data_IF_031932020654
#
_entry.id   IF_031932020654
#
_cell.length_a   1.000
_cell.length_b   1.000
_cell.length_c   1.000
_cell.angle_alpha   90.00
_cell.angle_beta   90.00
_cell.angle_gamma   90.00
#
_symmetry.space_group_name_H-M   'P 1'
#
loop_
_entity.id
_entity.type
_entity.pdbx_description
1 polymer ?
#
# COMPACT_ATOMS: atom_id res chain seq x y z
N UNK A 1 1.11 13.65 23.14
CA UNK A 1 0.04 13.64 24.08
C UNK A 1 -1.04 13.90 22.79
N UNK A 2 -1.22 13.50 21.69
CA UNK A 2 -1.97 13.57 20.47
C UNK A 2 -2.82 15.03 20.47
N UNK A 3 -2.37 16.33 21.41
CA UNK A 3 -2.82 17.43 21.03
C UNK A 3 -1.65 18.34 20.76
N UNK A 4 -0.20 18.30 21.52
CA UNK A 4 0.56 18.99 21.05
C UNK A 4 1.58 18.79 19.87
N UNK A 5 1.75 18.91 18.91
CA UNK A 5 2.38 18.24 17.19
C UNK A 5 3.76 19.49 17.33
N UNK A 6 4.32 18.43 17.04
CA UNK A 6 5.87 19.17 16.31
C UNK A 6 5.61 19.17 14.88
N UNK A 7 6.12 19.89 14.19
CA UNK A 7 6.58 19.73 12.42
C UNK A 7 8.02 19.11 12.39
N UNK A 8 7.63 18.46 11.46
CA UNK A 8 8.66 17.40 11.01
C UNK A 8 8.94 17.66 9.65
N UNK A 9 10.19 17.70 8.79
CA UNK A 9 10.38 17.66 7.69
C UNK A 9 9.69 16.36 6.84
N UNK A 10 9.51 16.51 5.54
CA UNK A 10 8.64 15.52 5.08
C UNK A 10 9.75 13.86 4.55
N UNK A 11 9.29 12.92 5.05
CA UNK A 11 9.83 11.93 5.61
C UNK A 11 10.21 11.41 4.11
N UNK A 12 9.75 11.43 3.09
CA UNK A 12 9.73 11.41 1.28
C UNK A 12 9.31 12.30 0.52
N UNK A 13 10.65 12.47 -0.23
CA UNK A 13 9.91 13.74 -1.54
C UNK A 13 10.47 12.64 -2.69
N UNK A 14 9.81 13.34 -3.94
CA UNK A 14 10.07 13.04 -5.04
C UNK A 14 11.17 13.42 -5.65
N UNK A 15 11.72 13.36 -6.58
CA UNK A 15 12.66 13.60 -7.47
C UNK A 15 13.40 12.49 -8.42
N UNK A 16 14.36 13.12 -9.22
CA UNK A 16 14.62 13.15 -10.64
C UNK A 16 15.52 11.80 -10.47
N UNK A 17 16.06 11.21 -9.19
CA UNK A 17 16.72 10.39 -9.05
C UNK A 17 15.85 8.69 -8.20
N UNK A 18 14.28 9.03 -8.42
CA UNK A 18 13.50 7.83 -7.98
C UNK A 18 12.56 7.95 -8.87
N UNK A 19 12.26 6.27 -8.89
CA UNK A 19 11.44 6.31 -10.21
C UNK A 19 9.66 6.88 -10.05
N UNK A 20 9.21 7.21 -9.10
CA UNK A 20 7.90 7.55 -8.51
C UNK A 20 7.71 8.83 -8.67
N UNK A 21 7.19 9.82 -9.65
CA UNK A 21 7.51 11.06 -9.41
C UNK A 21 6.43 12.07 -8.82
N UNK A 22 5.37 11.11 -7.60
CA UNK A 22 4.21 11.16 -6.47
C UNK A 22 4.46 10.17 -5.34
N UNK A 23 4.22 10.87 -4.44
CA UNK A 23 4.54 9.82 -2.78
C UNK A 23 2.67 10.35 -2.35
N UNK A 24 1.72 9.08 -2.67
CA UNK A 24 0.59 8.71 -2.32
C UNK A 24 0.44 8.30 -0.74
N UNK A 25 -0.77 8.08 -1.18
CA UNK A 25 -1.27 7.43 0.46
C UNK A 25 -0.81 6.04 0.67
N UNK A 26 -0.73 5.56 2.31
CA UNK A 26 0.12 4.14 2.58
C UNK A 26 -0.07 4.04 3.83
N UNK A 27 0.64 3.11 4.74
CA UNK A 27 1.04 2.83 6.12
C UNK A 27 2.05 2.66 6.56
N UNK A 28 2.83 2.43 7.98
CA UNK A 28 3.32 2.00 8.61
C UNK A 28 3.03 0.81 8.89
N UNK A 29 3.97 0.07 9.17
CA UNK A 29 3.93 -1.48 9.76
C UNK A 29 5.37 -1.66 11.02
N UNK A 30 5.35 -2.51 11.20
CA UNK A 30 6.70 -2.81 12.52
C UNK A 30 7.17 -4.41 11.12
N UNK A 31 8.37 -4.32 10.95
CA UNK A 31 8.93 -5.77 9.85
C UNK A 31 9.28 -6.82 11.20
N UNK A 32 9.13 -7.98 10.45
CA UNK A 32 9.51 -8.73 11.56
C UNK A 32 10.82 -8.44 12.01
N UNK A 33 11.94 -8.12 11.60
CA UNK A 33 13.13 -7.79 12.28
C UNK A 33 12.89 -6.72 13.35
N UNK A 34 11.84 -5.78 13.23
CA UNK A 34 11.33 -4.73 14.52
C UNK A 34 11.95 -3.24 13.84
N UNK A 35 12.07 -3.20 12.47
CA UNK A 35 12.25 -2.21 12.04
C UNK A 35 10.63 -1.07 11.23
N UNK A 36 10.58 -0.42 12.03
CA UNK A 36 9.55 0.77 10.65
C UNK A 36 9.77 0.77 9.43
N UNK A 37 8.81 0.57 8.56
CA UNK A 37 8.86 0.69 7.23
C UNK A 37 7.34 1.70 6.61
N UNK A 38 7.43 2.33 6.06
CA UNK A 38 6.34 3.04 5.24
C UNK A 38 6.36 2.56 4.23
N UNK A 39 4.71 1.55 3.64
CA UNK A 39 4.28 1.33 2.31
C UNK A 39 3.80 1.95 2.22
N UNK A 40 3.87 2.38 0.48
CA UNK A 40 2.94 3.74 -0.03
C UNK A 40 3.05 2.97 -1.59
N UNK A 41 1.62 4.49 -2.18
CA UNK A 41 1.64 4.06 -3.50
C UNK A 41 2.45 5.41 -4.32
N UNK A 42 3.35 4.59 -4.90
CA UNK A 42 4.14 5.57 -6.06
C UNK A 42 3.62 5.72 -6.98
N UNK A 43 2.93 6.83 -7.47
CA UNK A 43 2.58 7.53 -8.56
C UNK A 43 2.84 6.89 -9.52
N UNK A 44 1.95 6.69 -10.45
CA UNK A 44 2.07 5.85 -12.04
C UNK A 44 3.35 4.68 -11.96
N UNK A 45 3.49 4.44 -10.89
CA UNK A 45 4.71 3.12 -10.65
C UNK A 45 4.28 2.51 -10.23
N UNK A 46 3.52 1.81 -8.54
CA UNK A 46 3.13 1.17 -8.21
C UNK A 46 3.19 0.89 -6.43
N UNK A 47 3.45 0.03 -5.64
CA UNK A 47 3.66 0.33 -4.20
C UNK A 47 5.22 -0.20 -4.08
N UNK A 48 5.26 1.18 -3.20
CA UNK A 48 6.78 1.32 -2.92
C UNK A 48 6.92 1.31 -0.82
N UNK A 49 8.57 0.60 -0.87
CA UNK A 49 8.42 0.93 0.50
C UNK A 49 10.18 1.57 0.77
N UNK A 50 9.65 2.24 2.38
CA UNK A 50 10.72 2.75 2.85
C UNK A 50 10.87 2.18 4.50
N UNK A 51 12.15 2.46 4.81
CA UNK A 51 12.69 1.72 6.11
C UNK A 51 12.96 2.94 7.13
N UNK A 52 13.13 2.97 7.84
CA UNK A 52 13.75 4.12 8.94
C UNK A 52 15.15 3.97 8.94
N UNK A 53 15.71 5.05 8.97
CA UNK A 53 16.98 4.94 9.24
C UNK A 53 17.82 5.99 10.83
N UNK A 54 16.46 6.21 11.60
CA UNK A 54 16.78 6.64 12.42
C UNK A 54 15.45 6.28 13.89
N UNK A 55 15.98 6.43 14.89
CA UNK A 55 14.97 5.99 16.06
C UNK A 55 13.72 7.08 16.27
N UNK A 56 14.19 8.13 15.80
CA UNK A 56 13.58 9.12 15.75
C UNK A 56 12.50 9.55 14.74
N UNK A 57 12.32 8.45 13.45
CA UNK A 57 11.79 8.04 12.48
C UNK A 57 11.68 9.27 11.88
N UNK A 58 12.66 10.20 11.45
CA UNK A 58 13.10 11.43 10.41
C UNK A 58 13.61 11.12 9.29
N UNK A 59 14.33 10.11 9.14
CA UNK A 59 15.17 9.82 7.61
C UNK A 59 14.63 8.81 7.31
N UNK A 60 14.56 8.07 6.46
CA UNK A 60 13.66 7.48 5.62
C UNK A 60 14.44 7.02 4.46
N UNK A 61 14.83 5.79 4.28
CA UNK A 61 15.42 5.25 2.91
C UNK A 61 14.67 4.38 2.14
N UNK A 62 14.27 4.96 1.08
CA UNK A 62 13.66 3.80 -0.12
C UNK A 62 14.47 3.03 -0.22
N UNK A 63 13.45 1.40 -0.66
CA UNK A 63 13.93 -0.19 -0.61
C UNK A 63 14.37 -0.22 -1.95
N UNK A 64 15.82 -0.77 -2.23
CA UNK A 64 15.78 -0.40 -3.54
C UNK A 64 15.27 -1.09 -4.56
N UNK A 65 14.10 -2.71 -4.62
CA UNK A 65 13.69 -2.76 -5.47
C UNK A 65 12.04 -2.09 -5.56
N UNK A 66 12.22 -0.58 -5.73
CA UNK A 66 10.99 -0.17 -5.55
C UNK A 66 10.65 0.16 -6.64
N UNK A 67 9.70 -0.07 -7.73
CA UNK A 67 8.00 -1.01 -6.74
C UNK A 67 8.19 -2.32 -6.74
N UNK A 68 7.89 -2.64 -5.35
CA UNK A 68 7.74 -3.92 -4.67
C UNK A 68 6.56 -4.83 -5.43
N UNK A 69 5.58 -3.74 -6.00
CA UNK A 69 4.14 -4.61 -6.47
C UNK A 69 4.43 -2.90 -8.13
N UNK A 70 4.81 -3.41 -9.14
CA UNK A 70 4.35 -2.76 -10.38
C UNK A 70 3.08 -2.61 -10.65
N UNK A 71 2.15 -1.21 -10.75
CA UNK A 71 1.22 -0.87 -11.69
C UNK A 71 0.76 -1.45 -12.63
N UNK A 72 0.13 -2.54 -13.13
CA UNK A 72 -0.06 -3.31 -14.38
C UNK A 72 -0.67 -2.01 -15.28
N UNK A 73 -0.31 -2.41 -16.57
CA UNK A 73 -0.43 -1.00 -17.62
C UNK A 73 -1.68 -2.09 -18.81
N UNK A 74 -2.03 -1.17 -19.12
CA UNK A 74 -3.29 -1.97 -20.31
C UNK A 74 -2.45 -2.87 -21.12
N UNK A 75 -2.70 -4.25 -21.40
CA UNK A 75 -1.83 -5.35 -22.04
C UNK A 75 -0.91 -6.39 -21.09
N UNK A 76 -0.81 -5.87 -20.07
CA UNK A 76 0.04 -6.46 -18.62
C UNK A 76 -1.16 -7.53 -18.60
N UNK A 77 -0.86 -9.25 -18.50
CA UNK A 77 -1.80 -9.94 -17.52
C UNK A 77 -2.32 -9.72 -16.74
N UNK A 78 -2.04 -8.51 -15.42
CA UNK A 78 -2.84 -8.48 -14.32
C UNK A 78 -3.90 -7.70 -14.63
N UNK A 79 -3.48 -6.09 -15.74
CA UNK A 79 -4.01 -5.00 -15.55
C UNK A 79 -5.68 -5.49 -15.43
N UNK A 80 -6.07 -6.40 -15.43
CA UNK A 80 -7.82 -6.50 -15.70
C UNK A 80 -8.00 -7.94 -14.40
N UNK A 81 -6.70 -7.78 -13.43
CA UNK A 81 -7.22 -9.12 -12.43
C UNK A 81 -7.45 -8.04 -10.88
N UNK A 82 -6.38 -7.01 -10.32
CA UNK A 82 -5.82 -6.00 -9.81
C UNK A 82 -6.25 -4.73 -9.93
N UNK A 83 -6.39 -4.04 -9.05
CA UNK A 83 -5.48 -2.48 -8.76
C UNK A 83 -4.11 -2.49 -8.01
N UNK A 84 -3.35 -1.15 -8.05
CA UNK A 84 -2.56 -1.04 -7.80
C UNK A 84 -2.44 0.49 -6.97
N UNK A 85 -2.85 0.60 -6.02
CA UNK A 85 -3.55 1.92 -5.23
C UNK A 85 -3.89 1.72 -4.10
N UNK A 86 -4.03 2.95 -2.71
CA UNK A 86 -4.02 2.96 -1.56
C UNK A 86 -3.64 1.67 -0.40
N UNK A 87 -2.18 1.12 -0.42
CA UNK A 87 -1.95 0.38 0.46
C UNK A 87 -2.21 0.48 1.91
N UNK A 88 -2.71 -0.94 1.98
CA UNK A 88 -2.72 -1.07 3.74
C UNK A 88 -1.93 -2.70 3.83
N UNK A 89 -0.35 -1.97 4.70
CA UNK A 89 -0.04 -3.57 5.29
C UNK A 89 0.23 -4.00 6.56
N UNK A 90 0.02 -5.15 6.65
CA UNK A 90 0.23 -5.63 8.38
C UNK A 90 1.01 -6.95 8.30
N UNK A 91 1.49 -7.28 9.24
CA UNK A 91 2.31 -8.59 10.35
C UNK A 91 1.41 -9.24 10.89
N UNK A 92 1.25 -10.61 10.03
CA UNK A 92 -0.06 -11.45 10.92
C UNK A 92 1.06 -12.98 11.21
N UNK A 93 1.17 -13.54 12.22
CA UNK A 93 1.71 -14.98 12.00
C UNK A 93 2.91 -15.19 11.14
N UNK A 94 3.69 -14.30 10.74
CA UNK A 94 4.99 -14.48 10.47
C UNK A 94 4.85 -13.83 8.79
N UNK A 95 3.71 -13.77 8.32
CA UNK A 95 3.53 -13.23 6.83
C UNK A 95 3.11 -11.86 7.33
N UNK A 96 3.51 -11.19 5.97
CA UNK A 96 3.07 -9.68 5.49
C UNK A 96 2.21 -9.90 4.72
N UNK A 97 1.01 -8.71 5.00
CA UNK A 97 -0.12 -9.04 3.99
C UNK A 97 -0.47 -7.89 3.84
N UNK A 98 -1.29 -7.48 2.39
CA UNK A 98 -1.46 -5.79 2.03
C UNK A 98 -2.75 -6.12 1.12
N UNK A 99 -3.50 -5.01 1.88
CA UNK A 99 -4.99 -4.70 1.02
C UNK A 99 -4.48 -3.92 0.17
N UNK A 100 -4.85 -3.70 -0.98
CA UNK A 100 -4.96 -2.71 -1.76
C UNK A 100 -6.19 -2.04 -2.12
N UNK A 101 -6.53 -1.06 -2.28
CA UNK A 101 -8.02 -0.09 -2.50
C UNK A 101 -8.37 -0.27 -4.15
N UNK A 102 -9.26 -0.19 -4.46
CA UNK A 102 -9.96 -0.05 -5.86
C UNK A 102 -11.12 -0.23 -5.68
N UNK A 103 -11.51 -0.44 -7.67
CA UNK A 103 -12.87 -1.10 -8.05
C UNK A 103 -12.60 -2.39 -8.32
N UNK A 104 -13.99 -3.35 -8.46
CA UNK A 104 -13.53 -4.80 -9.29
C UNK A 104 -13.13 -4.49 -10.37
N UNK A 105 -12.09 -5.41 -10.92
CA UNK A 105 -11.94 -5.56 -11.98
C UNK A 105 -12.63 -6.65 -12.36
N UNK A 106 -12.72 -6.60 -14.11
CA UNK A 106 -12.14 -5.94 -14.99
C UNK A 106 -13.20 -4.53 -15.31
N UNK A 107 -14.42 -4.60 -14.57
CA UNK A 107 -15.52 -3.83 -14.99
C UNK A 107 -15.32 -2.32 -14.36
N UNK A 108 -14.48 -2.10 -13.23
CA UNK A 108 -14.13 -0.93 -12.58
C UNK A 108 -16.05 -0.42 -11.86
N UNK A 109 -17.07 -1.41 -11.48
CA UNK A 109 -18.40 -1.36 -10.64
C UNK A 109 -18.09 -1.71 -9.50
N UNK A 110 -18.45 -0.96 -8.18
CA UNK A 110 -18.47 -1.31 -7.03
C UNK A 110 -17.28 -0.95 -6.49
N UNK A 111 -16.77 -1.17 -4.92
CA UNK A 111 -15.59 -0.57 -4.80
C UNK A 111 -15.40 -2.24 -4.11
N UNK A 112 -14.12 -2.40 -3.89
CA UNK A 112 -13.42 -3.92 -3.33
C UNK A 112 -11.86 -3.51 -2.91
N UNK A 113 -11.38 -4.53 -2.21
CA UNK A 113 -9.89 -4.12 -1.82
C UNK A 113 -9.17 -5.89 -2.56
N UNK A 114 -7.87 -5.62 -2.95
CA UNK A 114 -6.93 -7.03 -3.31
C UNK A 114 -5.87 -7.26 -2.28
N UNK A 115 -6.58 -8.21 -2.30
CA UNK A 115 -5.47 -8.93 -0.99
C UNK A 115 -4.33 -9.38 -1.93
N UNK A 116 -2.79 -9.21 -1.35
CA UNK A 116 -1.13 -10.11 -1.41
C UNK A 116 -0.83 -10.32 0.15
N UNK A 117 -0.32 -11.15 -0.36
CA UNK A 117 0.74 -11.52 0.91
C UNK A 117 2.37 -12.02 0.33
N UNK A 118 3.02 -11.68 1.56
CA UNK A 118 4.88 -11.79 1.11
C UNK A 118 5.19 -12.41 2.21
N UNK A 119 6.53 -12.91 2.09
CA UNK A 119 7.37 -13.15 3.48
C UNK A 119 8.41 -12.36 3.16
N UNK A 120 8.97 -11.66 2.57
CA UNK A 120 10.08 -10.86 2.61
C UNK A 120 9.48 -9.08 2.29
N UNK A 121 8.74 -9.13 2.13
CA UNK A 121 8.08 -7.29 1.89
C UNK A 121 8.90 -7.26 0.20
N UNK A 122 8.97 -7.98 -0.24
CA UNK A 122 10.13 -7.74 -1.63
C UNK A 122 9.16 -8.21 -2.64
N UNK A 123 8.63 -9.34 -2.54
CA UNK A 123 7.79 -10.08 -3.78
C UNK A 123 6.51 -10.49 -3.09
N UNK A 124 5.46 -10.20 -3.65
CA UNK A 124 4.05 -9.79 -3.43
C UNK A 124 3.33 -10.86 -4.31
N UNK A 125 2.56 -12.00 -3.55
CA UNK A 125 1.41 -13.22 -4.63
C UNK A 125 0.06 -12.64 -4.31
N UNK A 126 -0.59 -11.75 -5.43
CA UNK A 126 -1.82 -11.80 -5.57
C UNK A 126 -2.80 -13.15 -4.64
N UNK A 127 -3.88 -12.79 -3.96
CA UNK A 127 -4.54 -14.13 -3.83
C UNK A 127 -5.66 -13.85 -3.87
N UNK A 128 -6.96 -13.09 -3.84
CA UNK A 128 -8.03 -12.54 -4.42
C UNK A 128 -8.63 -11.26 -4.03
N UNK A 129 -9.50 -10.97 -4.10
CA UNK A 129 -10.73 -9.99 -3.69
C UNK A 129 -10.68 -10.12 -2.34
N UNK A 130 -9.84 -9.00 -1.36
CA UNK A 130 -10.46 -9.09 -0.13
C UNK A 130 -11.34 -9.24 0.62
N UNK A 131 -12.50 -8.68 -0.34
CA UNK A 131 -14.16 -8.90 0.16
C UNK A 131 -14.95 -8.60 -0.98
N UNK A 132 -16.39 -9.43 -0.97
CA UNK A 132 -17.10 -9.17 -2.28
C UNK A 132 -17.90 -7.46 -2.29
N UNK A 133 -18.38 -6.94 -2.98
CA UNK A 133 -19.17 -5.73 -3.12
C UNK A 133 -19.95 -5.88 -2.52
N UNK A 134 -21.13 -5.20 -1.69
CA UNK A 134 -22.21 -5.48 -1.46
C UNK A 134 -23.16 -3.64 -1.55
N UNK A 135 -24.04 -3.78 -2.64
CA UNK A 135 -25.09 -2.79 -3.04
C UNK A 135 -25.31 -2.01 -1.58
N UNK A 136 -25.69 -2.59 -0.98
CA UNK A 136 -26.08 -2.51 0.38
C UNK A 136 -25.17 -1.16 1.13
N UNK A 137 -24.00 -1.63 1.14
CA UNK A 137 -23.05 -0.91 1.70
C UNK A 137 -22.58 0.49 1.33
N UNK A 138 -22.49 0.43 -0.48
CA UNK A 138 -21.86 2.10 -1.22
C UNK A 138 -22.38 1.41 -2.45
N UNK A 139 -22.04 3.00 -2.77
CA UNK A 139 -22.99 3.42 -4.22
C UNK A 139 -21.73 3.10 -5.43
N UNK A 140 -22.31 2.77 -6.68
CA UNK A 140 -21.39 2.53 -7.65
C UNK A 140 -20.54 3.03 -7.92
N UNK A 141 -20.20 4.50 -7.55
CA UNK A 141 -18.93 5.15 -7.66
C UNK A 141 -18.26 5.11 -6.77
N UNK A 142 -18.12 4.34 -5.44
CA UNK A 142 -17.09 3.92 -4.34
C UNK A 142 -16.01 3.01 -5.18
N UNK A 143 -14.46 3.28 -4.15
CA UNK A 143 -13.52 3.02 -4.90
C UNK A 143 -12.60 2.19 -3.90
N UNK A 144 -13.50 2.43 -2.38
CA UNK A 144 -12.38 1.47 -1.40
C UNK A 144 -11.42 2.78 -0.87
N UNK A 145 -11.12 3.52 -1.13
CA UNK A 145 -10.10 4.30 -1.21
C UNK A 145 -8.96 4.09 0.30
N UNK A 146 -7.78 4.40 1.01
CA UNK A 146 -7.40 4.34 2.07
C UNK A 146 -7.68 3.19 3.15
N UNK A 147 -7.56 1.91 2.43
CA UNK A 147 -8.44 1.11 3.51
C UNK A 147 -7.42 0.81 4.88
N UNK A 148 -8.42 0.58 5.33
CA UNK A 148 -7.45 0.08 6.83
C UNK A 148 -8.09 -1.22 7.52
N UNK A 149 -6.94 -2.37 8.00
CA UNK A 149 -7.54 -3.49 8.72
C UNK A 149 -6.60 -3.57 9.78
N UNK A 150 -7.47 -3.89 10.88
CA UNK A 150 -7.18 -4.08 12.29
C UNK A 150 -8.06 -4.36 13.19
N UNK A 151 -7.36 -5.53 14.03
CA UNK A 151 -8.38 -6.05 15.09
C UNK A 151 -9.19 -4.93 15.83
N UNK A 152 -9.88 -4.93 16.53
CA UNK A 152 -10.39 -4.38 17.61
C UNK A 152 -10.63 -5.06 18.89
N UNK A 153 -10.40 -5.22 19.95
CA UNK A 153 -10.55 -5.44 21.82
C UNK A 153 -8.87 -5.95 21.71
#
# INVERSE_FOLDING_TARGET
DLVHWRFHPPALKPGPDVPEPGIFSGCALITREGVPALVYYGMNTGICIAYAEDDDLISWRRHPANPVIVEPKRGDPDFDVYRVFDPHAWLADGVYHMILGGRVKPHDIRDTAYLFTSTDLEHWDYQRPFYNPNPHWTDENEDCACPDFFKLG
#
